data_IF_578900254797
#
_entry.id   IF_578900254797
#
_cell.length_a   1.000
_cell.length_b   1.000
_cell.length_c   1.000
_cell.angle_alpha   90.00
_cell.angle_beta   90.00
_cell.angle_gamma   90.00
#
_symmetry.space_group_name_H-M   'P 1'
#
loop_
_entity.id
_entity.type
_entity.pdbx_description
1 polymer ?
#
# COMPACT_ATOMS: atom_id res chain seq x y z
N UNK A 1 -5.39 -12.94 -3.21
CA UNK A 1 -6.80 -13.43 -2.88
C UNK A 1 -7.50 -13.13 -1.81
N UNK A 2 -8.48 -12.35 -1.72
CA UNK A 2 -8.98 -12.37 -0.38
C UNK A 2 -9.52 -13.26 0.63
N UNK A 3 -9.13 -13.55 1.74
CA UNK A 3 -9.63 -14.46 2.60
C UNK A 3 -10.92 -14.10 3.40
N UNK A 4 -12.07 -15.42 3.22
CA UNK A 4 -13.03 -14.89 3.86
C UNK A 4 -13.13 -15.19 5.68
N UNK A 5 -13.39 -14.04 6.40
CA UNK A 5 -13.21 -14.37 7.98
C UNK A 5 -14.96 -14.67 8.46
N UNK A 6 -14.48 -15.35 9.44
CA UNK A 6 -16.23 -16.07 9.81
C UNK A 6 -16.82 -14.47 10.71
N UNK A 7 -16.06 -13.94 11.41
CA UNK A 7 -16.52 -12.40 12.30
C UNK A 7 -15.47 -11.81 11.92
N UNK A 8 -15.88 -10.38 12.65
CA UNK A 8 -15.14 -9.06 12.45
C UNK A 8 -13.65 -9.49 13.59
N UNK A 9 -13.52 -10.31 14.74
CA UNK A 9 -12.62 -10.60 15.58
C UNK A 9 -11.73 -11.41 14.72
N UNK A 10 -12.06 -11.85 13.79
CA UNK A 10 -10.91 -12.74 13.36
C UNK A 10 -10.53 -12.16 11.84
N UNK A 11 -11.26 -10.94 11.49
CA UNK A 11 -10.87 -10.21 10.44
C UNK A 11 -9.77 -9.32 11.18
N UNK A 12 -9.74 -8.83 12.09
CA UNK A 12 -9.15 -7.86 12.80
C UNK A 12 -7.83 -9.00 13.71
N UNK A 13 -7.40 -9.99 14.03
CA UNK A 13 -6.79 -10.24 14.31
C UNK A 13 -5.80 -10.59 12.95
N UNK A 14 -6.09 -11.18 11.86
CA UNK A 14 -5.77 -11.13 10.71
C UNK A 14 -4.72 -9.51 10.33
N UNK A 15 -5.65 -8.81 10.31
CA UNK A 15 -5.17 -7.29 9.85
C UNK A 15 -4.10 -7.09 10.71
N UNK A 16 -4.06 -6.94 12.29
CA UNK A 16 -3.04 -6.79 13.58
C UNK A 16 -1.69 -8.03 12.82
N UNK A 17 -2.22 -9.23 12.45
CA UNK A 17 -1.01 -9.67 12.60
C UNK A 17 -0.02 -9.52 11.16
N UNK A 18 -0.83 -8.88 9.82
CA UNK A 18 -0.61 -8.74 8.42
C UNK A 18 -0.05 -7.14 8.50
N UNK A 19 -0.29 -6.53 9.97
CA UNK A 19 0.46 -5.57 10.28
C UNK A 19 1.77 -5.61 10.87
N UNK A 20 1.68 -6.86 11.88
CA UNK A 20 3.04 -6.87 12.67
C UNK A 20 4.02 -7.69 11.51
N UNK A 21 3.66 -8.39 10.56
CA UNK A 21 4.82 -9.09 9.57
C UNK A 21 4.89 -8.22 8.61
N UNK A 22 4.74 -7.18 8.44
CA UNK A 22 5.50 -5.81 7.62
C UNK A 22 7.03 -5.88 8.09
N UNK A 23 7.78 -6.07 7.18
CA UNK A 23 9.15 -5.69 7.29
C UNK A 23 9.43 -4.03 7.23
N UNK A 24 10.87 -3.85 7.67
CA UNK A 24 11.22 -2.13 7.64
C UNK A 24 11.61 -2.25 6.03
N UNK A 25 11.73 -2.71 5.38
CA UNK A 25 12.54 -2.82 3.66
C UNK A 25 10.80 -1.90 3.13
N UNK A 26 9.77 -3.10 3.32
CA UNK A 26 8.72 -2.52 3.02
C UNK A 26 8.18 -1.59 2.99
N UNK A 27 8.20 -0.98 4.03
CA UNK A 27 7.54 0.10 4.36
C UNK A 27 9.42 1.17 3.85
N UNK A 28 10.46 1.53 4.13
CA UNK A 28 11.22 2.00 3.32
C UNK A 28 10.86 2.19 2.09
N UNK A 29 10.64 1.33 1.36
CA UNK A 29 10.75 0.92 -0.31
C UNK A 29 8.91 1.53 -0.42
N UNK A 30 7.78 1.39 0.17
CA UNK A 30 7.00 2.23 0.15
C UNK A 30 7.00 4.06 0.07
N UNK A 31 8.02 4.50 1.08
CA UNK A 31 8.22 6.08 1.28
C UNK A 31 9.11 6.02 -0.10
N UNK A 32 9.92 5.56 -0.76
CA UNK A 32 11.14 5.82 -1.58
C UNK A 32 10.77 5.85 -2.83
N UNK A 33 9.35 5.26 -2.85
CA UNK A 33 8.19 5.30 -4.39
C UNK A 33 7.36 6.65 -4.41
N UNK A 34 7.52 7.54 -3.18
CA UNK A 34 6.69 9.00 -2.91
C UNK A 34 7.10 9.77 -4.63
N UNK A 35 8.99 10.05 -4.21
CA UNK A 35 9.24 11.07 -5.64
C UNK A 35 8.76 10.75 -6.78
N UNK A 36 8.95 9.69 -7.26
CA UNK A 36 8.36 8.82 -8.80
C UNK A 36 7.22 8.83 -8.86
N UNK A 37 6.23 9.14 -8.10
CA UNK A 37 5.15 9.02 -7.86
C UNK A 37 4.43 10.39 -8.31
N UNK A 38 5.42 11.45 -7.49
CA UNK A 38 5.00 12.95 -7.18
C UNK A 38 5.28 13.30 -8.88
N UNK A 39 6.59 12.70 -9.35
CA UNK A 39 6.78 13.39 -10.51
C UNK A 39 6.05 13.32 -11.79
N UNK A 40 5.16 11.76 -11.68
CA UNK A 40 4.12 11.51 -12.77
C UNK A 40 2.57 12.27 -12.74
N UNK A 41 2.51 12.20 -11.11
CA UNK A 41 1.37 13.35 -10.80
C UNK A 41 1.56 14.59 -11.64
N UNK A 42 2.44 15.27 -11.47
CA UNK A 42 3.01 16.82 -11.93
C UNK A 42 3.24 16.74 -13.46
N UNK A 43 3.47 15.23 -14.03
CA UNK A 43 3.25 15.12 -15.70
C UNK A 43 1.99 15.15 -15.88
N UNK A 44 1.62 14.39 -15.54
CA UNK A 44 -0.03 14.08 -15.65
C UNK A 44 -1.41 15.48 -14.74
N UNK A 45 -0.22 16.75 -15.14
CA UNK A 45 -1.43 17.67 -14.61
C UNK A 45 -1.95 18.01 -13.37
N UNK A 46 -2.02 16.25 -12.46
CA UNK A 46 -2.75 16.08 -10.97
C UNK A 46 -3.76 15.35 -11.52
N UNK A 47 -3.72 14.95 -12.70
CA UNK A 47 -4.71 13.71 -13.04
C UNK A 47 -4.25 12.25 -12.63
N UNK A 48 -4.81 11.19 -12.85
CA UNK A 48 -4.55 9.98 -12.63
C UNK A 48 -3.27 9.46 -13.52
N UNK A 49 -1.75 8.97 -12.43
CA UNK A 49 -0.85 9.09 -12.76
C UNK A 49 0.12 7.85 -12.92
N UNK A 50 -0.51 6.67 -12.79
CA UNK A 50 -0.55 5.13 -12.17
C UNK A 50 0.29 4.25 -13.95
N UNK A 51 -0.44 5.12 -15.08
CA UNK A 51 -0.17 5.04 -16.34
C UNK A 51 1.37 5.40 -16.48
N UNK A 52 2.06 6.25 -15.94
CA UNK A 52 2.95 6.99 -16.11
C UNK A 52 4.09 6.35 -15.03
N UNK A 53 4.08 5.38 -14.39
CA UNK A 53 4.47 4.59 -13.01
C UNK A 53 5.53 3.20 -13.65
#
# INVERSE_FOLDING_TARGET
MARSHPNVDSLKAALLKAWDDLDDDYLRRTVASVPARLKACIKAEGSNFEYLL
#
